data_IF_523408737073
#
_entry.id   IF_523408737073
#
_cell.length_a   1.000
_cell.length_b   1.000
_cell.length_c   1.000
_cell.angle_alpha   90.00
_cell.angle_beta   90.00
_cell.angle_gamma   90.00
#
_symmetry.space_group_name_H-M   'P 1'
#
loop_
_entity.id
_entity.type
_entity.pdbx_description
1 polymer ?
#
# COMPACT_ATOMS: atom_id res chain seq x y z
N UNK A 1 10.53 -2.09 6.15
CA UNK A 1 10.51 -2.52 4.64
C UNK A 1 9.84 -1.14 3.94
N UNK A 2 10.66 -1.71 2.49
CA UNK A 2 10.11 -0.48 1.78
C UNK A 2 9.00 -0.64 1.08
N UNK A 3 8.42 0.60 0.45
CA UNK A 3 7.43 0.95 -0.09
C UNK A 3 6.93 -0.60 -1.29
N UNK A 4 7.84 -0.95 -2.14
CA UNK A 4 7.92 -1.50 -3.29
C UNK A 4 7.67 -3.48 -2.58
N UNK A 5 7.87 -3.47 -1.50
CA UNK A 5 7.95 -4.75 -1.09
C UNK A 5 6.81 -5.49 -0.76
N UNK A 6 6.34 -4.34 -0.45
CA UNK A 6 4.44 -4.65 0.21
C UNK A 6 3.45 -4.86 -1.09
N UNK A 7 4.23 -4.12 -2.25
CA UNK A 7 3.28 -4.28 -3.64
C UNK A 7 4.03 -5.86 -4.23
N UNK A 8 5.26 -5.99 -4.28
CA UNK A 8 5.54 -7.36 -4.59
C UNK A 8 5.13 -8.51 -3.91
N UNK A 9 4.82 -8.51 -2.56
CA UNK A 9 3.97 -9.38 -1.72
C UNK A 9 2.60 -9.49 -2.00
N UNK A 10 2.03 -8.50 -2.37
CA UNK A 10 0.67 -8.97 -2.71
C UNK A 10 0.31 -9.39 -4.09
N UNK A 11 1.35 -8.54 -5.34
CA UNK A 11 1.17 -9.66 -6.64
C UNK A 11 1.65 -10.48 -5.90
N UNK A 12 2.43 -11.34 -5.55
CA UNK A 12 2.76 -12.94 -5.48
C UNK A 12 1.89 -13.39 -5.12
N UNK A 13 0.98 -13.10 -4.08
CA UNK A 13 0.56 -13.73 -3.07
C UNK A 13 -1.29 -13.79 -4.16
N UNK A 14 -1.71 -12.58 -4.63
CA UNK A 14 -2.77 -12.64 -4.78
C UNK A 14 -2.87 -12.76 -6.59
N UNK A 15 -2.13 -12.34 -6.98
CA UNK A 15 -2.02 -12.74 -8.96
C UNK A 15 -1.00 -14.34 -8.62
N UNK A 16 -1.52 -15.58 -8.48
CA UNK A 16 -0.62 -16.70 -8.60
C UNK A 16 -0.71 -17.16 -10.13
N UNK A 17 -1.12 -16.32 -10.81
CA UNK A 17 -1.42 -16.80 -12.51
C UNK A 17 -1.00 -15.98 -13.52
N UNK A 18 0.23 -15.83 -14.63
CA UNK A 18 0.44 -14.77 -15.23
C UNK A 18 -0.45 -14.31 -16.00
N UNK A 19 -0.74 -13.10 -16.18
CA UNK A 19 -2.54 -12.53 -16.88
C UNK A 19 -2.16 -13.13 -18.31
N UNK A 20 -3.03 -13.11 -18.60
CA UNK A 20 -3.67 -13.35 -20.19
C UNK A 20 -2.94 -12.41 -21.25
N UNK A 21 -1.49 -12.24 -22.01
CA UNK A 21 -1.33 -11.83 -22.79
C UNK A 21 -0.46 -10.80 -22.16
N UNK A 22 0.69 -10.81 -21.90
CA UNK A 22 1.96 -9.85 -21.68
C UNK A 22 2.02 -8.79 -21.06
N UNK A 23 0.60 -8.23 -20.22
CA UNK A 23 0.40 -7.50 -19.52
C UNK A 23 1.25 -7.43 -18.04
N UNK A 24 1.85 -6.33 -17.50
CA UNK A 24 2.51 -6.43 -16.61
C UNK A 24 1.56 -6.79 -15.23
N UNK A 25 2.19 -7.83 -13.95
CA UNK A 25 0.94 -7.76 -13.08
C UNK A 25 0.61 -6.54 -12.14
N UNK A 26 1.76 -5.90 -12.52
CA UNK A 26 1.95 -4.45 -11.52
C UNK A 26 0.84 -3.33 -12.58
N UNK A 27 0.74 -3.68 -13.78
CA UNK A 27 -0.43 -2.65 -14.50
C UNK A 27 -1.63 -3.17 -14.16
N UNK A 28 -1.83 -4.36 -14.33
CA UNK A 28 -3.06 -4.65 -13.68
C UNK A 28 -3.33 -4.49 -12.18
N UNK A 29 -2.54 -4.41 -11.54
CA UNK A 29 -2.62 -3.92 -10.15
C UNK A 29 -2.85 -2.12 -9.90
N UNK A 30 -2.44 -1.35 -10.88
CA UNK A 30 -2.51 0.29 -10.87
C UNK A 30 -3.96 0.11 -11.24
N UNK A 31 -4.20 -0.44 -12.50
CA UNK A 31 -5.72 -0.77 -12.70
C UNK A 31 -7.07 -1.12 -11.96
N UNK A 32 -6.63 -1.81 -11.10
CA UNK A 32 -7.43 -2.72 -10.41
C UNK A 32 -7.54 -1.33 -8.91
N UNK A 33 -6.50 -0.65 -8.61
CA UNK A 33 -6.50 0.47 -7.99
C UNK A 33 -7.19 1.80 -7.93
N UNK A 34 -6.89 2.15 -9.59
CA UNK A 34 -7.68 3.19 -9.78
C UNK A 34 -9.18 2.78 -10.69
N UNK A 35 -9.57 1.72 -10.99
CA UNK A 35 -11.12 1.13 -10.33
C UNK A 35 -12.15 1.49 -9.42
N UNK A 36 -10.99 1.82 -8.27
CA UNK A 36 -11.93 1.78 -6.94
C UNK A 36 -12.19 3.21 -6.73
N UNK A 37 -13.18 3.61 -6.23
CA UNK A 37 -13.35 5.01 -5.98
C UNK A 37 -13.32 5.19 -4.54
N UNK A 38 -12.64 5.88 -3.79
CA UNK A 38 -12.33 6.49 -2.27
C UNK A 38 -13.83 6.63 -1.41
N UNK A 39 -13.86 5.55 -0.57
CA UNK A 39 -15.14 5.47 0.09
C UNK A 39 -15.10 5.22 1.49
N UNK A 40 -15.94 5.60 2.68
CA UNK A 40 -15.60 5.75 3.88
C UNK A 40 -15.55 4.23 5.03
N UNK A 41 -15.81 3.39 3.90
CA UNK A 41 -16.02 2.09 4.13
C UNK A 41 -14.97 1.32 3.58
N UNK A 42 -13.73 1.82 2.97
CA UNK A 42 -12.15 0.85 2.47
C UNK A 42 -11.82 0.42 3.86
N UNK A 43 -11.35 -0.89 3.49
CA UNK A 43 -10.47 -1.84 4.92
C UNK A 43 -9.32 -0.70 4.62
N UNK A 44 -8.39 -0.63 5.78
CA UNK A 44 -7.25 -0.08 6.18
C UNK A 44 -5.89 -1.19 5.75
N UNK A 45 -5.08 -0.90 5.62
CA UNK A 45 -3.63 -1.80 5.75
C UNK A 45 -2.80 -0.81 6.37
N UNK A 46 -2.30 -1.55 7.01
CA UNK A 46 -1.04 -1.58 7.88
C UNK A 46 0.41 -2.06 7.44
N UNK A 47 1.35 -1.12 6.92
CA UNK A 47 2.17 -2.05 6.01
C UNK A 47 3.33 -2.47 6.96
N UNK A 48 3.65 -2.78 7.56
CA UNK A 48 4.59 -3.41 8.84
C UNK A 48 4.88 -4.83 8.11
N UNK A 49 4.66 -5.59 7.17
CA UNK A 49 4.99 -6.94 6.58
C UNK A 49 6.48 -7.33 7.31
N UNK A 50 7.43 -6.79 6.88
CA UNK A 50 8.38 -7.09 7.50
C UNK A 50 9.26 -5.93 8.78
N UNK A 51 8.29 -5.83 9.26
CA UNK A 51 8.34 -5.26 10.91
C UNK A 51 8.77 -3.58 10.54
N UNK A 52 8.25 -2.57 11.38
CA UNK A 52 9.06 -1.51 11.40
C UNK A 52 10.18 -1.10 11.81
N UNK A 53 10.97 -0.03 11.76
CA UNK A 53 12.10 0.73 12.49
C UNK A 53 12.17 0.89 13.90
N UNK A 54 11.18 1.03 14.95
CA UNK A 54 10.38 1.27 16.02
C UNK A 54 10.44 0.22 16.79
N UNK A 55 9.77 -1.24 15.95
CA UNK A 55 9.39 -2.42 16.38
C UNK A 55 9.18 -3.32 15.32
N UNK A 56 10.65 -4.35 15.45
CA UNK A 56 10.62 -5.49 14.21
C UNK A 56 9.34 -6.41 14.34
N UNK A 57 9.63 -6.52 15.66
CA UNK A 57 8.12 -7.48 15.62
C UNK A 57 6.81 -6.79 15.24
N UNK A 58 6.13 -5.40 14.69
CA UNK A 58 5.21 -5.49 14.10
C UNK A 58 5.16 -6.84 12.82
N UNK A 59 3.47 -6.06 12.62
CA UNK A 59 3.29 -6.97 11.54
C UNK A 59 2.21 -6.55 10.60
N UNK A 60 1.63 -7.15 9.13
CA UNK A 60 1.15 -6.11 8.50
C UNK A 60 -0.51 -6.79 8.84
N UNK A 61 -1.31 -6.08 8.80
CA UNK A 61 -3.06 -6.37 8.80
C UNK A 61 -3.34 -5.59 7.68
N UNK A 62 -4.79 -5.89 7.70
CA UNK A 62 -5.82 -5.70 6.71
C UNK A 62 -7.32 -5.61 8.32
N UNK A 63 -7.62 -4.35 8.17
CA UNK A 63 -8.57 -3.77 9.16
C UNK A 63 -10.27 -3.50 8.30
N UNK A 64 -11.39 -3.81 9.01
CA UNK A 64 -12.30 -3.37 8.06
C UNK A 64 -12.85 -3.86 7.00
N UNK A 65 -12.24 -5.20 7.05
CA UNK A 65 -12.91 -5.88 6.13
C UNK A 65 -14.42 -6.55 5.53
N UNK A 66 -15.10 -6.22 4.95
CA UNK A 66 -16.72 -7.05 4.85
C UNK A 66 -16.58 -7.32 3.73
N UNK A 67 -17.75 -8.12 3.54
CA UNK A 67 -17.79 -9.72 3.09
C UNK A 67 -17.90 -8.88 1.45
N UNK A 68 -18.33 -7.69 1.36
CA UNK A 68 -18.37 -7.34 -0.43
C UNK A 68 -17.02 -6.79 -0.79
N UNK A 69 -15.80 -6.56 0.05
CA UNK A 69 -14.80 -6.17 -0.48
C UNK A 69 -14.22 -7.26 -1.11
N UNK A 70 -14.06 -6.63 -2.36
CA UNK A 70 -12.59 -7.58 -3.48
C UNK A 70 -11.19 -7.72 -3.52
N UNK A 71 -10.75 -8.03 -4.34
CA UNK A 71 -9.69 -7.66 -4.36
C UNK A 71 -8.83 -6.05 -4.68
N UNK A 72 -9.49 -5.82 -5.62
CA UNK A 72 -9.32 -4.33 -5.80
C UNK A 72 -9.44 -3.65 -4.89
N UNK A 73 -10.08 -3.28 -3.52
CA UNK A 73 -10.78 -2.72 -2.00
C UNK A 73 -9.17 -2.94 -1.67
N UNK A 74 -8.65 -4.21 -1.62
CA UNK A 74 -7.80 -5.02 -0.84
C UNK A 74 -6.33 -4.25 -1.27
N UNK A 75 -6.21 -4.06 -2.75
CA UNK A 75 -5.38 -3.44 -3.29
C UNK A 75 -4.62 -1.72 -3.02
N UNK A 76 -6.13 -1.59 -3.33
CA UNK A 76 -6.36 0.00 -2.88
C UNK A 76 -6.06 0.49 -1.37
N UNK A 77 -6.31 -0.11 -0.72
CA UNK A 77 -6.07 -0.14 0.95
C UNK A 77 -4.44 -0.19 0.88
N UNK A 78 -4.02 -1.04 0.40
CA UNK A 78 -2.37 -1.52 0.63
C UNK A 78 -1.49 0.01 0.15
N UNK A 79 -1.81 0.31 -1.52
CA UNK A 79 -1.23 1.16 -1.87
C UNK A 79 -1.78 3.04 -0.92
N UNK A 80 -2.90 3.03 -0.31
CA UNK A 80 -3.27 4.04 0.98
C UNK A 80 -2.14 3.51 1.98
N UNK A 81 -2.12 2.22 2.53
CA UNK A 81 -1.77 2.22 3.69
C UNK A 81 0.05 2.65 3.80
N UNK A 82 0.52 2.16 2.50
CA UNK A 82 2.16 2.34 2.01
C UNK A 82 1.76 4.31 1.58
N UNK A 83 1.29 4.48 1.02
CA UNK A 83 1.32 6.32 1.27
C UNK A 83 1.10 6.99 2.73
N UNK A 84 0.27 6.27 3.58
CA UNK A 84 0.13 6.75 4.48
C UNK A 84 1.11 6.98 5.41
N UNK A 85 2.07 5.55 5.39
CA UNK A 85 3.04 5.74 6.06
C UNK A 85 4.57 6.88 5.77
N UNK A 86 4.44 7.34 4.42
CA UNK A 86 5.06 8.05 3.74
C UNK A 86 4.93 9.31 4.24
N UNK A 87 3.72 10.04 4.52
CA UNK A 87 3.00 11.08 4.78
C UNK A 87 2.95 11.00 6.39
N UNK A 88 3.26 9.79 7.45
CA UNK A 88 3.59 10.12 8.93
C UNK A 88 4.70 9.94 9.29
N UNK A 89 6.38 9.60 7.95
CA UNK A 89 7.59 10.21 7.44
C UNK A 89 7.40 11.73 7.87
N UNK A 90 6.95 12.08 6.67
CA UNK A 90 7.09 13.55 6.07
C UNK A 90 5.99 14.87 7.34
N UNK A 91 5.27 13.74 8.26
CA UNK A 91 4.92 14.74 9.15
C UNK A 91 5.51 14.52 10.33
N UNK A 92 6.09 13.67 10.64
CA UNK A 92 7.76 13.50 11.47
C UNK A 92 8.70 14.80 11.50
N UNK A 93 8.95 14.86 10.02
CA UNK A 93 9.93 16.09 9.77
C UNK A 93 8.89 17.08 9.90
N UNK A 94 8.22 16.88 9.51
CA UNK A 94 7.20 18.67 9.55
C UNK A 94 7.20 19.06 11.45
N UNK A 95 7.22 17.88 11.98
CA UNK A 95 6.83 18.60 13.48
C UNK A 95 8.18 18.68 14.09
N UNK A 96 9.31 18.04 13.44
CA UNK A 96 10.54 18.78 14.17
C UNK A 96 10.99 19.71 13.56
N UNK A 97 10.22 20.79 12.68
CA UNK A 97 10.63 21.92 12.02
C UNK A 97 11.07 21.90 10.46
N UNK A 98 11.10 21.20 10.00
CA UNK A 98 11.16 21.30 8.45
C UNK A 98 10.28 21.26 7.95
N UNK A 99 10.91 22.70 6.61
CA UNK A 99 9.51 22.97 5.78
C UNK A 99 9.78 21.82 4.32
N UNK A 100 8.87 21.10 4.18
CA UNK A 100 8.75 20.16 3.53
C UNK A 100 7.37 20.12 2.03
N UNK A 101 8.00 21.11 1.37
CA UNK A 101 6.98 21.41 0.24
C UNK A 101 6.58 20.71 -1.12
N UNK A 102 8.18 19.62 -1.21
CA UNK A 102 8.03 18.64 -2.40
C UNK A 102 8.84 17.71 -2.09
N UNK A 103 7.80 16.54 -2.49
CA UNK A 103 9.17 15.01 -2.94
C UNK A 103 9.49 14.98 -3.68
N UNK A 104 10.62 13.77 -4.27
CA UNK A 104 11.26 13.53 -5.31
C UNK A 104 11.37 12.18 -5.05
N UNK A 105 10.48 11.05 -6.09
CA UNK A 105 10.56 10.05 -6.17
C UNK A 105 11.57 9.51 -6.81
N UNK A 106 12.38 7.99 -6.45
CA UNK A 106 13.47 7.90 -7.12
C UNK A 106 13.46 6.06 -7.07
N UNK A 107 13.66 5.51 -7.85
CA UNK A 107 13.75 3.87 -8.00
C UNK A 107 13.34 3.47 -9.36
#
# INVERSE_FOLDING_TARGET
>A
ATSAANLEWIVREFFEHAPPAGASPFEICSELVASVDPAADMPIYHPFLYGSQQNGKARAGFYGIAGWHTRAHMLRALFEGVVFEHRRHVETLRRAGAMVSQAVLSG
#
